data_IF_784889879857
#
_entry.id   IF_784889879857
#
_cell.length_a   1.000
_cell.length_b   1.000
_cell.length_c   1.000
_cell.angle_alpha   90.00
_cell.angle_beta   90.00
_cell.angle_gamma   90.00
#
_symmetry.space_group_name_H-M   'P 1'
#
loop_
_entity.id
_entity.type
_entity.pdbx_description
1 polymer ?
#
# COMPACT_ATOMS: atom_id res chain seq x y z
N UNK A 1 -11.96 -59.97 -28.94
CA UNK A 1 -11.01 -58.72 -28.13
C UNK A 1 -10.32 -59.81 -27.45
N UNK A 2 -8.78 -59.03 -27.56
CA UNK A 2 -7.51 -59.21 -27.09
C UNK A 2 -7.09 -58.98 -25.30
N UNK A 3 -6.97 -59.35 -24.77
CA UNK A 3 -7.06 -59.47 -22.80
C UNK A 3 -5.82 -57.84 -23.30
N UNK A 4 -5.27 -57.77 -24.18
CA UNK A 4 -4.84 -56.45 -24.41
C UNK A 4 -5.55 -55.09 -24.46
N UNK A 5 -6.68 -55.29 -25.35
CA UNK A 5 -7.48 -54.30 -25.37
C UNK A 5 -8.28 -54.02 -24.36
N UNK A 6 -8.93 -54.72 -23.88
CA UNK A 6 -9.89 -54.80 -22.05
C UNK A 6 -8.52 -54.14 -20.98
N UNK A 7 -7.39 -54.46 -20.91
CA UNK A 7 -6.85 -53.46 -20.17
C UNK A 7 -6.41 -52.38 -19.87
N UNK A 8 -6.10 -52.03 -21.66
CA UNK A 8 -6.02 -50.71 -21.79
C UNK A 8 -7.79 -49.61 -22.14
N UNK A 9 -8.57 -50.43 -22.41
CA UNK A 9 -9.74 -49.85 -21.73
C UNK A 9 -10.02 -49.46 -20.41
N UNK A 10 -9.88 -50.50 -19.32
CA UNK A 10 -9.97 -50.36 -17.86
C UNK A 10 -8.49 -49.31 -17.75
N UNK A 11 -7.71 -48.90 -18.37
CA UNK A 11 -6.62 -47.79 -18.26
C UNK A 11 -7.11 -46.29 -17.96
N UNK A 12 -7.81 -46.40 -19.18
CA UNK A 12 -8.78 -45.06 -19.76
C UNK A 12 -9.93 -44.59 -18.68
N UNK A 13 -10.72 -45.95 -18.49
CA UNK A 13 -11.33 -45.20 -17.29
C UNK A 13 -10.80 -44.86 -16.06
N UNK A 14 -10.07 -45.31 -15.45
CA UNK A 14 -8.95 -44.64 -14.15
C UNK A 14 -8.46 -43.74 -13.97
N UNK A 15 -8.32 -43.13 -15.54
CA UNK A 15 -7.57 -42.04 -15.51
C UNK A 15 -8.73 -40.85 -15.30
N UNK A 16 -10.05 -40.97 -15.66
CA UNK A 16 -11.47 -40.19 -15.20
C UNK A 16 -12.02 -40.08 -14.11
N UNK A 17 -11.31 -40.41 -13.20
CA UNK A 17 -11.63 -40.72 -11.45
C UNK A 17 -10.79 -39.78 -10.67
N UNK A 18 -10.03 -38.46 -10.98
CA UNK A 18 -9.57 -38.13 -10.18
C UNK A 18 -10.29 -37.09 -9.47
N UNK A 19 -10.79 -37.23 -8.71
CA UNK A 19 -11.67 -35.45 -8.23
C UNK A 19 -10.93 -34.58 -8.11
N UNK A 20 -11.15 -33.66 -9.23
CA UNK A 20 -10.30 -32.51 -9.45
C UNK A 20 -10.99 -31.88 -7.84
N UNK A 21 -9.88 -31.50 -7.11
CA UNK A 21 -10.11 -30.29 -5.70
C UNK A 21 -10.38 -29.49 -6.37
N UNK A 22 -11.74 -29.29 -6.72
CA UNK A 22 -12.99 -27.70 -6.96
C UNK A 22 -12.35 -27.76 -5.67
N UNK A 23 -11.74 -26.14 -5.53
CA UNK A 23 -11.71 -25.46 -4.17
C UNK A 23 -13.01 -23.90 -4.68
N UNK A 24 -14.01 -24.30 -3.40
CA UNK A 24 -15.29 -24.30 -4.12
C UNK A 24 -15.77 -22.51 -3.31
N UNK A 25 -14.13 -22.32 -2.87
CA UNK A 25 -14.02 -20.97 -2.46
C UNK A 25 -14.16 -19.66 -3.04
N UNK A 26 -14.78 -18.98 -2.78
CA UNK A 26 -14.63 -17.68 -3.40
C UNK A 26 -13.98 -17.11 -3.61
N UNK A 27 -13.30 -16.68 -5.14
CA UNK A 27 -12.10 -16.01 -4.97
C UNK A 27 -11.63 -14.49 -4.96
N UNK A 28 -11.31 -13.92 -3.78
CA UNK A 28 -10.87 -12.39 -3.67
C UNK A 28 -9.37 -12.17 -4.31
N UNK A 29 -9.50 -10.98 -4.40
CA UNK A 29 -8.02 -10.08 -4.83
C UNK A 29 -8.15 -8.85 -3.75
N UNK A 30 -6.56 -8.61 -3.61
CA UNK A 30 -6.35 -7.35 -3.19
C UNK A 30 -5.60 -6.51 -3.71
N UNK A 31 -5.45 -5.38 -4.29
CA UNK A 31 -4.92 -4.08 -4.97
C UNK A 31 -3.54 -3.90 -3.89
N UNK A 32 -2.28 -4.07 -4.23
CA UNK A 32 -1.44 -3.88 -3.64
C UNK A 32 -0.55 -2.85 -4.08
N UNK A 33 0.48 -3.28 -4.92
CA UNK A 33 1.33 -2.39 -5.10
C UNK A 33 3.07 -2.89 -5.50
N UNK A 34 3.68 -2.13 -5.75
CA UNK A 34 5.28 -2.97 -6.54
C UNK A 34 5.87 -3.82 -5.43
N UNK A 35 6.64 -4.55 -6.24
CA UNK A 35 7.27 -5.67 -4.87
C UNK A 35 8.35 -5.28 -3.93
N UNK A 36 8.94 -4.43 -4.42
CA UNK A 36 9.94 -3.81 -3.64
C UNK A 36 9.66 -2.07 -2.72
N UNK A 37 8.02 -2.50 -2.53
CA UNK A 37 7.52 -1.78 -1.25
C UNK A 37 6.48 -2.59 -0.45
N UNK A 38 5.97 -1.87 0.47
CA UNK A 38 5.57 -2.64 1.76
C UNK A 38 4.53 -3.13 1.43
N UNK A 39 3.78 -2.41 0.49
CA UNK A 39 2.04 -2.71 -0.20
C UNK A 39 2.37 -4.49 -0.23
N UNK A 40 2.68 -5.07 -1.23
CA UNK A 40 2.71 -6.08 -1.75
C UNK A 40 2.96 -7.29 -0.36
N UNK A 41 4.20 -7.47 0.17
CA UNK A 41 3.92 -8.24 1.19
C UNK A 41 3.41 -8.50 2.04
N UNK A 42 2.97 -6.90 2.65
CA UNK A 42 2.23 -6.94 3.91
C UNK A 42 0.88 -7.45 3.48
N UNK A 43 -0.03 -6.91 2.00
CA UNK A 43 -1.17 -7.34 1.71
C UNK A 43 -1.24 -9.22 1.08
N UNK A 44 -0.20 -9.72 1.01
CA UNK A 44 0.42 -10.94 1.06
C UNK A 44 -0.03 -11.78 1.96
N UNK A 45 0.95 -10.75 3.12
CA UNK A 45 0.05 -11.70 4.55
C UNK A 45 -1.23 -11.54 4.74
N UNK A 46 -1.85 -10.41 4.79
CA UNK A 46 -3.20 -10.47 4.49
C UNK A 46 -4.39 -11.34 4.04
N UNK A 47 -3.97 -11.41 3.14
CA UNK A 47 -4.78 -12.76 2.04
C UNK A 47 -4.18 -13.99 2.76
N UNK A 48 -3.36 -14.58 2.94
CA UNK A 48 -2.28 -15.45 3.78
C UNK A 48 -3.68 -15.72 4.57
N UNK A 49 -4.12 -14.80 5.60
CA UNK A 49 -4.38 -15.06 7.21
C UNK A 49 -6.03 -15.04 6.58
N UNK A 50 -6.66 -14.34 5.81
CA UNK A 50 -8.02 -15.00 5.27
C UNK A 50 -8.05 -16.01 4.65
N UNK A 51 -7.63 -16.30 3.75
CA UNK A 51 -7.34 -17.81 3.17
C UNK A 51 -7.05 -19.09 4.31
N UNK A 52 -6.49 -18.49 5.24
CA UNK A 52 -6.39 -19.79 5.99
C UNK A 52 -7.65 -19.53 7.42
N UNK A 53 -8.27 -18.76 7.26
CA UNK A 53 -9.01 -18.60 8.64
C UNK A 53 -10.58 -18.38 7.91
N UNK A 54 -10.89 -17.99 7.50
CA UNK A 54 -11.95 -17.75 6.29
C UNK A 54 -12.45 -19.31 5.41
N UNK A 55 -13.21 -20.13 5.34
CA UNK A 55 -13.39 -21.31 4.71
C UNK A 55 -13.92 -21.02 3.27
N UNK A 56 -14.32 -19.99 3.11
CA UNK A 56 -15.45 -19.53 2.47
C UNK A 56 -14.48 -18.56 1.20
N UNK A 57 -13.40 -17.93 1.29
CA UNK A 57 -12.94 -16.96 0.85
C UNK A 57 -11.15 -17.90 0.58
N UNK A 58 -10.78 -17.21 -0.62
CA UNK A 58 -9.17 -17.54 -1.23
C UNK A 58 -8.94 -15.83 -1.58
N UNK A 59 -8.08 -15.47 -1.08
CA UNK A 59 -7.76 -14.08 -1.30
C UNK A 59 -6.29 -14.10 -2.12
N UNK A 60 -6.02 -13.44 -2.96
CA UNK A 60 -5.02 -13.26 -3.93
C UNK A 60 -4.18 -11.89 -3.77
N UNK A 61 -3.04 -11.45 -3.12
CA UNK A 61 -1.91 -10.16 -3.47
C UNK A 61 -1.97 -9.77 -4.82
N UNK A 62 -2.20 -9.11 -6.00
CA UNK A 62 -2.23 -8.28 -6.87
C UNK A 62 -1.61 -7.04 -6.59
N UNK A 63 -0.05 -7.79 -7.39
CA UNK A 63 0.69 -6.48 -8.10
C UNK A 63 0.39 -5.34 -9.03
N UNK A 64 0.25 -3.98 -8.52
CA UNK A 64 -0.26 -3.10 -9.11
C UNK A 64 0.60 -1.64 -9.40
N UNK A 65 0.37 -0.27 -9.96
CA UNK A 65 0.96 0.63 -10.07
C UNK A 65 0.81 1.57 -8.69
N UNK A 66 0.24 1.25 -8.10
CA UNK A 66 -0.45 1.46 -6.43
C UNK A 66 -1.46 2.17 -6.30
N UNK A 67 -1.63 3.05 -5.39
CA UNK A 67 -3.02 3.53 -4.77
C UNK A 67 -4.23 4.59 -5.99
N UNK A 68 -3.54 5.20 -7.03
CA UNK A 68 -4.31 5.31 -7.69
C UNK A 68 -4.88 4.42 -8.25
N UNK A 69 -4.22 3.33 -8.75
CA UNK A 69 -4.81 2.14 -9.63
C UNK A 69 -6.04 1.15 -8.68
N UNK A 70 -5.38 0.80 -7.15
CA UNK A 70 -5.97 0.00 -6.71
C UNK A 70 -7.22 0.78 -6.23
N UNK A 71 -7.34 2.14 -5.57
CA UNK A 71 -9.01 2.59 -5.68
C UNK A 71 -9.79 2.76 -6.91
N UNK A 72 -9.33 2.71 -8.30
CA UNK A 72 -9.79 2.57 -9.66
C UNK A 72 -10.61 1.07 -9.63
N UNK A 73 -9.25 0.13 -9.48
CA UNK A 73 -9.86 -1.50 -9.31
C UNK A 73 -10.74 -1.87 -8.80
N UNK A 74 -10.76 -1.16 -7.49
CA UNK A 74 -12.09 -1.45 -6.06
C UNK A 74 -12.91 -1.14 -6.48
N UNK A 75 -13.24 0.37 -7.02
CA UNK A 75 -14.56 1.31 -7.77
C UNK A 75 -15.31 0.19 -8.83
N UNK A 76 -14.04 -0.59 -9.75
CA UNK A 76 -14.81 -1.32 -10.65
C UNK A 76 -14.87 -2.49 -10.71
N UNK A 77 -15.46 -2.94 -9.13
CA UNK A 77 -14.83 -4.43 -8.75
C UNK A 77 -14.16 -5.55 -9.55
N UNK A 78 -12.76 -5.01 -10.60
CA UNK A 78 -11.43 -5.83 -10.63
C UNK A 78 -11.19 -6.42 -9.68
N UNK A 79 -10.80 -5.23 -8.56
CA UNK A 79 -10.52 -6.17 -6.92
C UNK A 79 -11.23 -6.00 -5.88
N UNK A 80 -11.19 -6.75 -5.48
CA UNK A 80 -12.82 -7.12 -3.76
C UNK A 80 -11.72 -5.76 -3.32
N UNK A 81 -10.42 -5.57 -2.51
CA UNK A 81 -9.98 -4.80 -2.05
C UNK A 81 -8.63 -4.11 -2.33
N UNK A 82 -8.50 -2.84 -1.42
CA UNK A 82 -7.11 -2.07 -2.21
C UNK A 82 -5.88 -1.42 -0.44
N UNK A 83 -5.13 -2.04 -0.98
CA UNK A 83 -4.29 -1.05 0.26
C UNK A 83 -4.01 0.38 -0.88
N UNK A 84 -4.20 1.70 0.20
CA UNK A 84 -4.09 3.12 -0.60
C UNK A 84 -3.35 3.99 0.52
N UNK A 85 -3.15 5.16 0.35
CA UNK A 85 -2.77 6.59 0.94
C UNK A 85 -4.13 7.01 1.07
N UNK A 86 -4.61 7.41 2.61
CA UNK A 86 -5.62 7.93 2.72
C UNK A 86 -5.70 9.85 1.82
N UNK A 87 -4.89 9.93 1.35
CA UNK A 87 -4.77 11.74 0.57
C UNK A 87 -5.44 10.91 -0.44
N UNK A 88 -5.60 9.88 -1.45
CA UNK A 88 -5.79 9.53 -2.81
C UNK A 88 -7.04 8.70 -2.80
N UNK A 89 -7.09 8.12 -1.33
CA UNK A 89 -8.67 7.43 -0.88
C UNK A 89 -9.34 8.15 -0.88
N UNK A 90 -9.30 9.55 0.06
CA UNK A 90 -10.39 11.16 0.12
C UNK A 90 -10.11 11.72 -1.26
N UNK A 91 -9.41 11.99 -1.93
CA UNK A 91 -9.80 12.85 -3.64
C UNK A 91 -10.97 11.65 -3.96
N UNK A 92 -10.16 10.22 -4.06
CA UNK A 92 -11.45 9.54 -4.84
C UNK A 92 -12.68 9.55 -4.76
N UNK A 93 -13.04 9.53 -3.10
CA UNK A 93 -14.22 9.43 -2.55
C UNK A 93 -14.97 10.53 -3.34
N UNK A 94 -14.56 11.97 -2.96
CA UNK A 94 -14.88 13.55 -3.10
C UNK A 94 -15.12 13.53 -4.66
N UNK A 95 -14.38 13.06 -5.83
CA UNK A 95 -14.37 13.09 -7.08
C UNK A 95 -13.16 14.83 -7.39
N UNK A 96 -11.96 14.45 -6.94
CA UNK A 96 -11.31 15.40 -6.99
C UNK A 96 -9.50 14.92 -7.80
N UNK A 97 -8.73 15.92 -8.04
CA UNK A 97 -7.55 15.66 -8.38
C UNK A 97 -7.69 14.82 -10.04
N UNK A 98 -6.79 13.55 -9.74
CA UNK A 98 -7.10 12.84 -10.79
C UNK A 98 -8.49 12.02 -10.98
N UNK A 99 -9.38 12.17 -10.43
CA UNK A 99 -10.61 11.49 -10.12
C UNK A 99 -11.92 12.73 -10.62
N UNK A 100 -12.35 12.27 -12.14
CA UNK A 100 -13.44 13.40 -12.41
C UNK A 100 -14.70 13.36 -11.63
N UNK A 101 -14.75 11.97 -10.99
CA UNK A 101 -16.16 12.03 -10.70
C UNK A 101 -15.99 10.81 -9.20
N UNK A 102 -17.04 11.41 -7.72
CA UNK A 102 -16.63 10.30 -6.66
C UNK A 102 -16.63 8.84 -7.41
N UNK A 103 -15.75 8.19 -6.03
CA UNK A 103 -15.95 6.78 -6.28
C UNK A 103 -16.43 6.28 -5.42
N UNK A 104 -17.11 4.71 -5.58
CA UNK A 104 -18.10 4.63 -4.52
C UNK A 104 -17.32 3.14 -3.28
N UNK A 105 -16.39 4.13 -2.87
CA UNK A 105 -15.49 3.46 -1.69
C UNK A 105 -16.02 3.50 0.04
N UNK A 106 -15.36 2.73 0.47
CA UNK A 106 -15.21 2.69 1.88
C UNK A 106 -14.16 1.95 2.28
N UNK A 107 -13.89 2.86 3.38
CA UNK A 107 -12.71 2.26 4.17
C UNK A 107 -13.09 0.72 5.17
N UNK A 108 -12.12 -0.19 5.23
CA UNK A 108 -12.59 -0.99 6.16
C UNK A 108 -11.68 -0.97 7.49
N UNK A 109 -10.10 -1.02 7.13
CA UNK A 109 -9.34 -0.17 8.26
C UNK A 109 -8.46 0.44 8.32
N UNK A 110 -7.34 1.30 8.78
CA UNK A 110 -6.27 1.48 8.64
C UNK A 110 -5.44 0.79 8.92
N UNK A 111 -4.04 0.46 8.04
CA UNK A 111 -3.22 -0.50 7.84
C UNK A 111 -1.96 0.43 8.82
N UNK A 112 -1.22 1.22 8.30
CA UNK A 112 0.11 1.55 8.56
C UNK A 112 0.20 3.52 8.20
N UNK A 113 1.06 4.05 9.15
CA UNK A 113 1.85 5.43 8.41
C UNK A 113 2.83 4.99 7.22
N UNK A 114 2.83 5.53 6.29
CA UNK A 114 3.76 5.70 5.60
C UNK A 114 4.28 6.91 5.33
N UNK A 115 6.20 7.56 5.13
CA UNK A 115 6.57 8.35 5.13
C UNK A 115 6.83 8.37 4.00
N UNK A 116 7.38 9.96 3.63
CA UNK A 116 7.50 10.61 2.31
C UNK A 116 9.03 10.72 2.56
N UNK A 117 9.94 10.00 1.30
CA UNK A 117 11.38 10.21 1.80
C UNK A 117 12.06 10.76 0.45
N UNK A 118 12.67 11.57 0.45
CA UNK A 118 12.95 12.59 -0.28
C UNK A 118 14.83 12.07 -0.48
N UNK A 119 14.73 11.29 -1.62
CA UNK A 119 16.23 10.56 -1.81
C UNK A 119 17.47 11.77 -2.76
N UNK A 120 18.07 11.32 -2.27
CA UNK A 120 19.35 12.22 -3.31
C UNK A 120 20.50 11.00 -2.56
N UNK A 121 21.65 11.83 -2.93
CA UNK A 121 22.80 11.19 -2.90
C UNK A 121 24.34 12.06 -2.09
N UNK A 122 25.04 11.67 -0.93
CA UNK A 122 25.67 12.72 -0.23
C UNK A 122 25.84 13.33 -0.78
N UNK A 123 27.00 13.29 -1.78
CA UNK A 123 27.59 13.80 -2.78
C UNK A 123 27.19 14.77 -3.91
N UNK A 124 25.65 15.12 -3.57
CA UNK A 124 24.43 15.45 -4.13
C UNK A 124 24.28 17.25 -2.96
N UNK A 125 24.41 18.16 -3.62
CA UNK A 125 24.54 19.93 -3.15
C UNK A 125 22.38 20.19 -2.40
N UNK A 126 21.80 19.06 -2.87
CA UNK A 126 20.24 19.40 -2.75
C UNK A 126 20.28 18.98 -0.80
N UNK A 127 19.76 20.07 -0.53
CA UNK A 127 19.41 20.81 1.28
C UNK A 127 17.96 20.56 1.54
N UNK A 128 17.43 20.90 0.23
CA UNK A 128 15.96 21.48 0.36
C UNK A 128 15.18 21.01 -0.58
N UNK A 129 13.84 20.98 -0.39
CA UNK A 129 13.05 20.44 -1.41
C UNK A 129 13.47 22.00 -2.79
N UNK A 130 13.07 22.72 -2.43
CA UNK A 130 13.57 24.43 -3.03
C UNK A 130 14.90 23.96 -4.10
N UNK A 131 15.66 23.04 -3.83
CA UNK A 131 17.25 22.80 -4.29
C UNK A 131 16.82 21.99 -5.56
N UNK A 132 15.56 21.52 -5.72
CA UNK A 132 14.91 20.66 -7.01
C UNK A 132 14.51 21.10 -8.20
N UNK A 133 14.18 22.58 -8.16
CA UNK A 133 14.11 22.92 -9.05
C UNK A 133 15.17 23.06 -10.07
N UNK A 134 14.27 22.39 -11.68
CA UNK A 134 15.52 22.36 -12.79
C UNK A 134 15.73 21.04 -12.44
N UNK A 135 15.80 19.94 -11.75
CA UNK A 135 16.15 18.61 -11.56
C UNK A 135 15.60 17.69 -12.23
N UNK A 136 16.53 16.23 -12.38
CA UNK A 136 15.57 15.21 -12.83
C UNK A 136 15.06 14.40 -11.37
N UNK A 137 14.20 14.61 -11.44
CA UNK A 137 13.19 14.06 -9.76
C UNK A 137 12.06 12.64 -10.17
N UNK A 138 12.53 11.82 -9.86
CA UNK A 138 11.60 10.63 -9.97
C UNK A 138 10.54 10.49 -8.61
N UNK A 139 9.42 10.81 -9.11
CA UNK A 139 7.93 11.25 -8.57
C UNK A 139 7.31 9.87 -7.86
N UNK A 140 7.80 8.58 -8.48
CA UNK A 140 7.24 7.58 -8.12
C UNK A 140 7.20 7.04 -9.49
N UNK A 141 6.33 5.58 -9.34
CA UNK A 141 5.74 5.08 -10.72
C UNK A 141 4.28 5.65 -10.80
N UNK A 142 4.01 5.61 -12.29
CA UNK A 142 2.72 6.28 -13.05
C UNK A 142 1.45 5.73 -12.07
N UNK A 143 0.57 6.40 -11.49
CA UNK A 143 -0.93 5.93 -10.57
C UNK A 143 -0.64 5.41 -9.86
N UNK A 144 0.84 5.75 -8.92
CA UNK A 144 1.04 5.43 -7.35
C UNK A 144 0.82 6.86 -6.61
N UNK A 145 0.34 6.37 -5.45
CA UNK A 145 0.20 7.70 -4.11
C UNK A 145 1.54 8.21 -4.32
N UNK A 146 2.68 7.71 -4.37
CA UNK A 146 4.03 8.18 -4.14
C UNK A 146 4.12 9.61 -5.45
N UNK A 147 3.41 9.00 -6.19
CA UNK A 147 3.48 10.17 -7.65
C UNK A 147 2.39 11.31 -7.23
N UNK A 148 1.29 10.80 -6.57
CA UNK A 148 0.41 11.84 -6.22
C UNK A 148 1.21 12.90 -4.99
N UNK A 149 1.67 12.28 -3.91
CA UNK A 149 2.53 12.71 -2.87
C UNK A 149 3.37 13.65 -2.96
N UNK A 150 4.23 13.05 -3.86
CA UNK A 150 5.79 13.79 -4.52
C UNK A 150 5.15 15.70 -5.30
N UNK A 151 4.22 15.27 -6.27
CA UNK A 151 3.01 16.35 -6.72
C UNK A 151 2.90 17.22 -5.99
N UNK A 152 2.19 16.83 -5.02
CA UNK A 152 1.49 17.75 -3.49
C UNK A 152 2.60 18.42 -3.12
N UNK A 153 3.98 17.75 -2.90
CA UNK A 153 5.09 18.42 -1.57
C UNK A 153 5.40 19.66 -2.58
N UNK A 154 5.88 19.37 -4.08
CA UNK A 154 6.45 19.72 -4.64
C UNK A 154 5.76 21.09 -5.03
N UNK A 155 4.24 20.87 -5.52
CA UNK A 155 3.70 21.93 -5.70
C UNK A 155 3.10 22.83 -4.69
N UNK A 156 2.62 22.28 -3.72
CA UNK A 156 2.59 23.20 -1.80
C UNK A 156 3.92 24.31 -2.37
N UNK A 157 4.95 23.41 -1.86
CA UNK A 157 6.05 24.30 -1.79
C UNK A 157 6.82 25.23 -2.85
N UNK A 158 6.04 24.88 -4.22
CA UNK A 158 6.23 26.31 -5.20
C UNK A 158 7.29 25.77 -6.06
N UNK A 159 8.03 24.37 -6.31
CA UNK A 159 8.84 23.64 -6.99
C UNK A 159 8.24 23.06 -7.69
N UNK A 160 7.77 23.92 -9.23
CA UNK A 160 7.28 23.14 -10.69
C UNK A 160 8.23 23.22 -11.62
N UNK A 161 9.31 23.69 -11.54
CA UNK A 161 10.12 23.61 -12.83
C UNK A 161 11.00 22.09 -12.64
N UNK A 162 10.50 21.22 -12.03
CA UNK A 162 11.31 20.24 -12.60
C UNK A 162 11.45 19.75 -13.91
N UNK A 163 12.05 18.20 -13.55
CA UNK A 163 12.06 16.97 -15.34
C UNK A 163 11.86 15.73 -14.38
N UNK A 164 10.46 15.81 -14.24
CA UNK A 164 9.82 14.76 -13.54
C UNK A 164 9.95 13.67 -14.30
N UNK A 165 10.58 12.34 -13.76
CA UNK A 165 10.50 10.43 -14.15
C UNK A 165 9.49 9.84 -13.89
N UNK A 166 8.78 8.82 -13.95
CA UNK A 166 7.79 7.73 -13.10
C UNK A 166 8.65 7.11 -12.73
N UNK A 167 8.98 6.46 -11.90
CA UNK A 167 9.80 5.30 -11.46
C UNK A 167 9.37 4.64 -10.51
N UNK A 168 9.49 3.22 -10.45
CA UNK A 168 8.97 2.58 -9.05
C UNK A 168 10.10 2.62 -8.23
N UNK A 169 9.89 2.24 -7.18
CA UNK A 169 11.48 2.32 -6.25
C UNK A 169 12.20 1.67 -6.26
N UNK A 170 12.65 0.33 -6.84
CA UNK A 170 13.45 -0.36 -7.08
C UNK A 170 14.34 0.13 -8.14
N UNK A 171 13.62 0.53 -9.53
CA UNK A 171 13.99 1.87 -10.72
C UNK A 171 14.14 3.40 -10.33
N UNK A 172 13.97 3.50 -9.46
CA UNK A 172 14.05 5.24 -8.85
C UNK A 172 15.57 5.14 -7.87
N UNK A 173 15.93 3.96 -6.69
CA UNK A 173 17.21 4.04 -6.35
C UNK A 173 18.56 3.48 -7.53
N UNK A 174 18.15 2.48 -8.26
CA UNK A 174 18.71 2.22 -9.54
C UNK A 174 19.26 3.21 -10.24
N UNK A 175 18.21 4.34 -10.61
CA UNK A 175 18.56 5.78 -11.37
C UNK A 175 19.84 6.66 -10.74
N UNK A 176 19.10 7.14 -9.16
CA UNK A 176 19.99 7.25 -8.76
C UNK A 176 21.31 7.02 -8.52
N UNK A 177 21.62 5.47 -8.07
CA UNK A 177 22.72 5.45 -8.50
C UNK A 177 23.63 5.18 -9.43
N UNK A 178 22.96 5.09 -10.66
CA UNK A 178 23.55 5.33 -12.16
C UNK A 178 23.92 6.61 -12.24
N UNK A 179 23.07 7.88 -11.56
CA UNK A 179 23.14 9.25 -11.81
C UNK A 179 22.36 9.91 -13.03
N UNK A 180 21.23 9.19 -13.29
CA UNK A 180 20.66 9.42 -14.33
C UNK A 180 19.18 10.07 -14.07
N UNK A 181 19.13 10.70 -12.65
CA UNK A 181 18.19 10.91 -12.00
C UNK A 181 19.13 11.79 -10.99
N UNK A 182 18.55 13.06 -10.28
CA UNK A 182 19.26 13.63 -9.48
C UNK A 182 19.10 14.04 -8.09
N UNK A 183 17.30 13.06 -7.77
CA UNK A 183 16.43 12.99 -6.53
C UNK A 183 15.25 12.19 -6.83
N UNK A 184 14.69 11.50 -5.59
CA UNK A 184 13.44 10.65 -6.29
C UNK A 184 12.71 10.66 -4.69
N UNK A 185 10.99 10.56 -4.86
CA UNK A 185 10.25 10.33 -3.97
C UNK A 185 10.31 8.82 -3.64
N UNK A 186 10.27 8.60 -2.48
CA UNK A 186 9.68 7.26 -2.09
C UNK A 186 9.02 7.30 -0.95
N UNK A 187 7.40 6.61 -0.76
CA UNK A 187 6.53 6.90 0.17
C UNK A 187 5.87 5.41 0.52
N UNK A 188 6.30 5.04 1.64
CA UNK A 188 6.28 3.81 2.38
C UNK A 188 6.54 3.60 3.83
N UNK A 189 6.21 2.54 4.39
CA UNK A 189 6.65 2.09 6.19
C UNK A 189 8.71 2.26 6.21
N UNK A 190 8.72 2.45 7.30
CA UNK A 190 10.41 2.88 7.42
C UNK A 190 10.86 1.27 7.01
N UNK A 191 12.33 1.41 6.35
CA UNK A 191 12.84 0.16 6.35
C UNK A 191 12.76 -0.40 5.23
N UNK A 192 12.14 0.55 3.91
CA UNK A 192 12.10 0.27 2.64
C UNK A 192 13.10 -0.41 2.16
N UNK A 193 12.86 -1.59 1.09
CA UNK A 193 14.16 -2.48 1.19
C UNK A 193 14.75 -1.62 -0.04
N UNK A 194 14.25 -1.39 -1.06
CA UNK A 194 14.92 -0.68 -1.80
C UNK A 194 15.84 0.76 -1.35
N UNK A 195 15.15 1.56 0.07
CA UNK A 195 16.00 2.25 0.43
C UNK A 195 17.43 2.27 0.80
N UNK A 196 16.54 0.48 1.36
CA UNK A 196 18.35 -0.17 2.71
C UNK A 196 19.24 -0.46 1.69
N UNK A 197 18.71 -1.23 0.42
CA UNK A 197 20.18 -1.43 -0.65
C UNK A 197 20.55 -0.21 -1.07
N UNK A 198 19.97 1.02 -1.68
CA UNK A 198 20.91 2.06 -1.80
C UNK A 198 21.15 2.24 -0.50
N UNK A 199 21.29 2.69 0.38
CA UNK A 199 21.78 3.04 1.67
C UNK A 199 23.35 2.26 1.82
N UNK A 200 22.90 0.94 1.82
CA UNK A 200 24.36 -0.03 2.13
C UNK A 200 25.14 0.51 0.72
N UNK A 201 24.90 0.69 -0.47
CA UNK A 201 25.68 0.75 -1.60
C UNK A 201 26.33 1.81 -2.34
N UNK A 202 25.40 2.86 -1.70
CA UNK A 202 26.13 4.41 -2.01
C UNK A 202 26.13 5.07 -0.68
N UNK A 203 26.42 5.92 -0.36
CA UNK A 203 26.17 7.30 0.56
C UNK A 203 24.67 8.29 0.32
N UNK A 204 23.97 7.13 0.92
CA UNK A 204 22.09 8.54 0.93
C UNK A 204 22.09 9.54 1.30
N UNK A 205 22.07 10.36 0.97
CA UNK A 205 21.11 11.62 1.60
C UNK A 205 19.39 11.33 1.57
N UNK A 206 19.30 11.95 2.53
CA UNK A 206 17.64 12.37 2.92
C UNK A 206 17.67 13.24 3.30
N UNK A 207 16.52 14.83 1.89
CA UNK A 207 16.16 15.75 2.25
C UNK A 207 14.98 15.75 3.46
N UNK A 208 15.40 16.90 4.17
CA UNK A 208 14.52 16.95 5.01
C UNK A 208 13.18 17.72 4.87
N UNK A 209 12.14 17.92 5.02
CA UNK A 209 11.20 19.10 5.63
C UNK A 209 11.41 19.84 6.63
N UNK A 210 11.16 21.18 6.13
CA UNK A 210 10.72 22.26 7.62
C UNK A 210 9.99 21.94 8.54
N UNK A 211 9.87 22.82 9.61
CA UNK A 211 8.85 22.89 10.43
C UNK A 211 7.85 23.46 9.37
N UNK A 212 7.78 24.81 8.94
CA UNK A 212 7.38 25.83 8.28
C UNK A 212 6.35 24.85 6.88
N UNK A 213 7.37 24.24 6.46
CA UNK A 213 6.69 23.15 5.08
C UNK A 213 6.05 22.51 5.60
N UNK A 214 6.01 21.66 6.49
CA UNK A 214 5.11 20.35 7.29
C UNK A 214 4.26 21.08 7.92
N UNK A 215 4.06 22.15 8.16
CA UNK A 215 2.89 23.27 8.39
C UNK A 215 1.81 23.32 7.76
N UNK A 216 2.87 24.01 6.73
CA UNK A 216 2.17 24.40 4.89
C UNK A 216 1.35 23.28 4.08
N UNK A 217 2.58 22.02 4.11
CA UNK A 217 1.74 21.07 3.91
C UNK A 217 0.57 20.21 4.55
N UNK A 218 0.11 20.51 5.71
CA UNK A 218 -0.77 19.78 6.25
C UNK A 218 -2.25 20.69 6.01
N UNK A 219 -1.94 22.26 5.83
CA UNK A 219 -2.78 22.99 5.53
C UNK A 219 -3.56 22.91 4.04
N UNK A 220 -2.75 22.77 3.55
CA UNK A 220 -2.97 22.61 2.29
C UNK A 220 -3.72 20.92 1.65
N UNK A 221 -2.61 20.20 2.67
CA UNK A 221 -3.67 18.58 2.43
C UNK A 221 -3.59 18.18 4.23
N UNK A 222 -4.96 18.06 4.45
CA UNK A 222 -4.87 17.55 5.95
C UNK A 222 -4.64 16.12 6.10
N UNK A 223 -4.92 15.21 4.94
CA UNK A 223 -4.39 13.82 5.27
C UNK A 223 -2.93 13.72 5.58
N UNK A 224 -2.12 14.64 5.80
CA UNK A 224 -0.89 15.12 5.96
C UNK A 224 -0.75 15.31 7.27
N UNK A 225 0.56 14.29 7.96
CA UNK A 225 1.28 14.80 9.26
C UNK A 225 2.36 14.66 9.51
N UNK A 226 2.73 15.48 10.58
CA UNK A 226 4.17 15.50 10.59
C UNK A 226 4.89 14.09 11.06
N UNK A 227 6.16 13.46 10.73
CA UNK A 227 6.43 12.28 11.45
C UNK A 227 8.12 12.49 11.43
N UNK A 228 9.18 11.53 11.60
CA UNK A 228 10.36 11.73 11.57
C UNK A 228 10.62 10.26 10.97
N UNK A 229 11.92 10.29 10.41
CA UNK A 229 12.67 9.15 9.75
C UNK A 229 13.41 8.94 10.92
N UNK A 230 13.38 8.11 11.69
CA UNK A 230 14.74 7.78 12.69
C UNK A 230 16.14 7.94 12.78
N UNK A 231 17.05 8.22 12.94
CA UNK A 231 18.92 8.49 13.00
C UNK A 231 18.79 6.59 13.12
N UNK A 232 19.11 5.99 12.33
CA UNK A 232 20.19 5.02 11.99
C UNK A 232 19.15 3.95 11.45
N UNK A 233 18.01 4.40 10.95
CA UNK A 233 16.56 3.81 10.24
C UNK A 233 17.29 3.18 8.56
N UNK A 234 18.54 3.82 7.85
CA UNK A 234 19.23 3.51 6.71
C UNK A 234 20.66 4.20 6.86
N UNK A 235 21.08 3.12 6.27
CA UNK A 235 23.06 3.46 6.58
C UNK A 235 23.71 4.74 6.49
N UNK A 236 24.37 5.46 7.31
CA UNK A 236 24.35 6.95 6.87
C UNK A 236 23.51 7.96 7.02
N UNK A 237 22.05 7.71 7.76
CA UNK A 237 21.09 8.69 8.33
C UNK A 237 21.95 8.99 9.56
N UNK A 238 22.58 9.65 10.24
CA UNK A 238 22.93 9.69 11.66
C UNK A 238 22.24 10.64 12.46
N UNK A 239 21.02 11.04 12.23
CA UNK A 239 20.06 11.96 13.18
C UNK A 239 19.01 11.73 12.89
N UNK A 240 17.57 12.09 13.19
CA UNK A 240 16.32 12.20 13.02
C UNK A 240 15.94 13.16 11.73
N UNK A 241 15.71 12.96 11.04
CA UNK A 241 15.29 13.56 9.52
C UNK A 241 13.71 13.79 9.36
N UNK A 242 12.91 14.78 9.60
CA UNK A 242 11.78 15.76 9.70
C UNK A 242 11.39 15.15 8.17
N UNK A 243 9.73 14.55 8.28
CA UNK A 243 9.28 14.06 7.14
C UNK A 243 7.94 14.08 7.40
N UNK A 244 7.25 13.57 6.34
CA UNK A 244 6.16 13.61 6.12
C UNK A 244 5.14 12.25 6.21
N UNK A 245 4.39 11.98 7.28
CA UNK A 245 3.73 10.91 7.23
C UNK A 245 2.10 11.19 6.37
N UNK A 246 1.71 9.65 6.17
CA UNK A 246 0.59 9.29 5.18
C UNK A 246 0.04 8.11 5.27
N UNK A 247 -1.57 7.62 6.00
CA UNK A 247 -2.01 6.75 6.46
C UNK A 247 -2.20 5.87 5.01
N UNK A 248 -1.67 5.08 5.20
CA UNK A 248 -2.44 3.67 4.61
C UNK A 248 -3.71 3.25 4.73
N UNK A 249 -4.94 2.70 4.37
CA UNK A 249 -5.86 2.22 4.42
C UNK A 249 -6.19 1.01 4.06
N UNK A 250 -7.19 -0.11 4.07
CA UNK A 250 -7.65 -1.10 2.77
C UNK A 250 -8.94 -0.62 2.82
N UNK A 251 -9.20 -0.49 1.19
CA UNK A 251 -10.48 0.17 1.15
C UNK A 251 -11.13 -0.92 0.04
N UNK A 252 -12.71 -1.27 -0.04
CA UNK A 252 -13.55 -1.89 -0.80
C UNK A 252 -14.89 -1.11 -1.19
N UNK A 253 -15.33 -1.47 -2.40
CA UNK A 253 -16.14 -1.36 -2.77
C UNK A 253 -17.50 -0.81 -1.81
N UNK A 254 -18.30 -0.01 -1.77
CA UNK A 254 -19.33 0.21 -0.57
C UNK A 254 -20.60 -0.95 -0.61
N UNK A 255 -20.62 -1.62 -2.03
CA UNK A 255 -21.79 -2.73 -1.97
C UNK A 255 -21.16 -3.74 -1.41
N UNK A 256 -20.06 -3.85 -1.00
CA UNK A 256 -19.53 -5.25 -0.17
C UNK A 256 -20.49 -5.78 0.50
N UNK A 257 -20.77 -7.31 0.69
CA UNK A 257 -21.70 -7.59 1.86
C UNK A 257 -21.24 -7.33 3.27
N UNK A 258 -22.07 -6.90 4.34
CA UNK A 258 -21.94 -6.27 5.44
C UNK A 258 -20.79 -7.44 6.23
N UNK A 259 -21.45 -8.50 6.35
CA UNK A 259 -21.07 -9.79 7.10
C UNK A 259 -18.90 -10.63 6.15
N UNK A 260 -19.13 -10.44 5.44
CA UNK A 260 -17.99 -10.37 4.74
C UNK A 260 -16.89 -8.96 5.15
N UNK A 261 -17.45 -7.69 4.91
CA UNK A 261 -16.61 -6.79 5.15
C UNK A 261 -16.01 -6.95 6.78
N UNK A 262 -16.89 -7.20 7.68
CA UNK A 262 -16.59 -7.43 9.26
C UNK A 262 -16.10 -8.46 9.56
N UNK A 263 -16.45 -9.77 8.48
CA UNK A 263 -15.55 -10.83 8.94
C UNK A 263 -13.71 -10.79 8.56
N UNK A 264 -13.47 -10.06 6.93
CA UNK A 264 -11.98 -9.50 6.59
C UNK A 264 -11.57 -8.58 7.91
N UNK A 265 -12.41 -7.84 8.62
CA UNK A 265 -11.65 -6.63 9.09
C UNK A 265 -11.32 -7.59 10.32
N UNK A 266 -12.61 -8.66 11.34
CA UNK A 266 -12.23 -9.22 12.49
C UNK A 266 -11.08 -9.87 12.82
N UNK A 267 -11.05 -10.69 11.86
CA UNK A 267 -9.79 -11.53 10.86
C UNK A 267 -8.48 -10.96 11.04
N UNK A 268 -8.60 -9.64 10.66
CA UNK A 268 -6.94 -9.69 10.34
C UNK A 268 -6.76 -8.61 12.19
N UNK A 269 -7.81 -8.39 12.61
CA UNK A 269 -7.50 -7.69 14.07
C UNK A 269 -6.94 -8.87 15.26
N UNK A 270 -7.68 -10.04 14.87
CA UNK A 270 -7.45 -11.24 15.64
C UNK A 270 -6.09 -11.89 15.28
N UNK A 271 -5.40 -11.52 14.20
CA UNK A 271 -4.43 -12.26 13.91
C UNK A 271 -3.17 -11.14 13.34
N UNK A 272 -3.32 -10.02 13.93
CA UNK A 272 -1.98 -9.00 13.79
C UNK A 272 -1.02 -9.76 14.03
N UNK A 273 -0.91 -10.24 14.68
CA UNK A 273 0.40 -10.63 15.34
C UNK A 273 0.98 -11.39 14.06
N UNK A 274 0.69 -11.91 13.19
CA UNK A 274 0.99 -12.92 11.96
C UNK A 274 1.64 -11.48 11.06
N UNK A 275 0.97 -10.65 11.27
CA UNK A 275 1.60 -9.12 10.41
C UNK A 275 2.54 -9.02 10.84
N UNK A 276 2.55 -8.86 12.22
CA UNK A 276 4.21 -8.46 12.92
C UNK A 276 5.39 -8.93 12.53
N UNK A 277 5.41 -10.48 11.80
CA UNK A 277 6.04 -11.41 11.71
C UNK A 277 6.78 -10.67 10.50
N UNK A 278 5.78 -10.21 9.31
CA UNK A 278 6.16 -9.52 7.97
C UNK A 278 7.06 -8.02 8.31
N UNK A 279 6.06 -7.13 9.12
CA UNK A 279 6.58 -5.94 9.12
C UNK A 279 5.95 -5.30 10.60
N UNK A 280 7.06 -4.65 11.39
CA UNK A 280 6.71 -3.67 12.25
C UNK A 280 5.76 -2.66 12.59
N UNK A 281 5.53 -2.19 11.38
CA UNK A 281 4.71 -1.10 11.13
C UNK A 281 2.88 -1.95 11.51
N UNK A 282 3.01 -3.05 11.31
CA UNK A 282 1.68 -3.55 11.85
C UNK A 282 1.41 -3.11 13.57
N UNK A 283 2.28 -2.41 14.51
CA UNK A 283 2.17 -2.18 15.40
C UNK A 283 0.84 -1.07 15.53
N UNK A 284 0.84 -0.42 14.16
CA UNK A 284 0.03 0.82 14.25
C UNK A 284 -1.25 0.26 13.88
N UNK A 285 -1.53 -0.90 13.59
CA UNK A 285 -2.95 -1.16 13.05
C UNK A 285 -3.63 -1.49 14.51
N UNK A 286 -3.96 -0.67 15.32
CA UNK A 286 -5.09 -0.42 16.29
C UNK A 286 -6.44 -0.32 16.00
N UNK A 287 -7.88 -0.58 17.10
CA UNK A 287 -8.87 -0.25 16.69
C UNK A 287 -8.88 0.81 16.80
N UNK A 288 -8.05 2.02 17.91
CA UNK A 288 -8.24 3.61 17.82
C UNK A 288 -7.95 4.14 16.81
N UNK A 289 -6.81 3.35 16.05
CA UNK A 289 -6.38 4.21 14.59
C UNK A 289 -7.79 3.84 13.25
N UNK A 290 -8.38 3.06 13.44
CA UNK A 290 -9.85 2.64 12.66
C UNK A 290 -10.32 4.20 12.51
N UNK A 291 -10.58 4.74 13.66
CA UNK A 291 -11.79 5.41 14.02
C UNK A 291 -10.81 7.31 13.72
N UNK A 292 -9.91 7.14 13.39
CA UNK A 292 -8.50 8.86 13.51
C UNK A 292 -9.08 8.99 11.77
N UNK A 293 -9.30 8.35 10.97
CA UNK A 293 -9.89 8.54 9.31
C UNK A 293 -11.33 8.42 8.93
N UNK A 294 -11.10 10.41 9.31
CA UNK A 294 -12.96 10.45 9.15
C UNK A 294 -13.20 10.88 7.38
N UNK A 295 -12.41 11.40 6.78
CA UNK A 295 -12.48 11.61 5.33
C UNK A 295 -12.95 11.14 4.75
N UNK A 296 -12.83 9.60 4.82
CA UNK A 296 -14.17 9.07 4.51
C UNK A 296 -14.91 7.25 4.57
N UNK A 297 -15.76 6.96 4.60
CA UNK A 297 -16.79 6.51 5.69
C UNK A 297 -16.21 5.42 5.71
N UNK A 298 -16.37 4.34 7.08
CA UNK A 298 -16.30 2.97 7.07
C UNK A 298 -16.73 2.27 6.69
N UNK A 299 -17.02 0.98 5.81
CA UNK A 299 -17.87 0.47 5.56
C UNK A 299 -18.87 -0.31 6.64
N UNK A 300 -19.87 -0.24 6.89
CA UNK A 300 -20.81 -0.66 7.77
C UNK A 300 -20.89 -2.23 8.84
N UNK A 301 -19.82 -3.05 7.81
CA UNK A 301 -19.45 -4.50 8.47
C UNK A 301 -18.48 -4.03 9.53
N UNK A 302 -17.20 -3.42 8.75
CA UNK A 302 -16.40 -2.61 10.33
C UNK A 302 -17.11 -2.16 11.22
N UNK A 303 -17.99 -0.74 10.95
CA UNK A 303 -18.92 -0.42 12.20
C UNK A 303 -19.22 -1.63 12.61
N UNK A 304 -19.80 -2.51 12.45
CA UNK A 304 -20.66 -3.54 13.38
C UNK A 304 -19.35 -3.95 14.08
N UNK A 305 -18.31 -4.29 13.66
CA UNK A 305 -17.09 -4.86 14.16
C UNK A 305 -16.92 -3.88 15.45
N UNK A 306 -16.92 -3.00 15.01
CA UNK A 306 -16.22 -1.72 16.12
C UNK A 306 -16.94 -1.50 17.37
N UNK A 307 -18.58 -1.91 17.59
CA UNK A 307 -19.81 -2.39 18.30
C UNK A 307 -19.36 -3.27 19.11
N UNK A 308 -18.73 -4.29 18.59
CA UNK A 308 -18.94 -5.47 19.43
C UNK A 308 -17.12 -6.06 18.81
N UNK A 309 -16.49 -5.90 19.30
CA UNK A 309 -14.93 -6.39 19.14
C UNK A 309 -15.05 -7.70 19.75
N UNK A 310 -14.74 -7.59 21.05
CA UNK A 310 -15.36 -9.27 21.70
C UNK A 310 -16.10 -10.50 21.13
N UNK A 311 -17.17 -10.05 20.04
CA UNK A 311 -17.78 -11.43 19.10
C UNK A 311 -16.57 -11.69 18.64
N UNK A 312 -16.82 -13.32 18.49
CA UNK A 312 -16.22 -13.88 17.94
C UNK A 312 -15.93 -13.65 16.44
N UNK A 313 -14.55 -13.50 15.47
CA UNK A 313 -14.65 -13.88 14.27
C UNK A 313 -15.51 -15.19 13.72
N UNK A 314 -16.33 -15.17 13.33
CA UNK A 314 -17.14 -16.15 12.87
C UNK A 314 -16.57 -17.05 11.80
N UNK A 315 -16.09 -18.04 11.68
CA UNK A 315 -15.39 -18.89 10.76
C UNK A 315 -16.49 -19.00 9.50
N UNK A 316 -17.43 -18.75 9.30
CA UNK A 316 -18.89 -19.26 8.55
C UNK A 316 -19.33 -18.55 7.69
N UNK A 317 -17.98 -17.89 6.84
CA UNK A 317 -18.26 -16.91 5.35
C UNK A 317 -17.86 -18.59 4.77
#
# INVERSE_FOLDING_TARGET
MSKNSLVRLLLVLLLGLLPGCDDNRSTYSIATGGTAGLYYPYGGGMASIWSARLNNINVKAEVTGGSVINVIQVARKESEMGIAMADVVTSAYVGGGRFPEPLPLRVLFTAYPNIVHILSLAESEFDSVASLGGKRVALGAAGSGTAVAATNVLTSLGVDDIAPVYLNFAETTSALKDGTIDAGFVVGGLGIAAVTELSVTRNLKLIPLTTDELVKLHQDHPAYSRTDIPASTYNGVDSDVQALGIWSVVVVHEDMPNDVARSLTCTIYAHRESLLKISAVAKSMTVDNIRKLSAVPLHNGTLAYLEDTDMACESGL
#
